data_IF_228780558477
#
_entry.id   IF_228780558477
#
_cell.length_a   1.000
_cell.length_b   1.000
_cell.length_c   1.000
_cell.angle_alpha   90.00
_cell.angle_beta   90.00
_cell.angle_gamma   90.00
#
_symmetry.space_group_name_H-M   'P 1'
#
loop_
_entity.id
_entity.type
_entity.pdbx_description
1 polymer ?
#
# COMPACT_ATOMS: atom_id res chain seq x y z
N UNK A 1 36.45 -3.77 45.18
CA UNK A 1 35.51 -3.97 43.46
C UNK A 1 34.15 -3.49 44.19
N UNK A 2 33.83 -3.27 45.65
CA UNK A 2 32.27 -2.34 45.39
C UNK A 2 31.60 -1.37 44.91
N UNK A 3 32.50 -0.71 45.04
CA UNK A 3 32.76 0.67 44.35
C UNK A 3 31.61 0.95 42.94
N UNK A 4 32.77 -0.10 41.81
CA UNK A 4 32.13 0.20 40.68
C UNK A 4 30.84 -0.70 40.48
N UNK A 5 30.61 -1.22 41.11
CA UNK A 5 29.18 -2.57 40.78
C UNK A 5 28.26 -1.08 40.72
N UNK A 6 27.71 -0.12 41.63
CA UNK A 6 26.62 0.26 41.49
C UNK A 6 26.77 1.15 40.37
N UNK A 7 28.25 1.91 39.92
CA UNK A 7 28.23 2.84 38.83
C UNK A 7 27.78 1.74 37.09
N UNK A 8 28.36 0.44 37.27
CA UNK A 8 27.71 -0.48 36.28
C UNK A 8 26.54 -0.65 36.14
N UNK A 9 25.86 -0.78 37.60
CA UNK A 9 24.34 -0.96 37.06
C UNK A 9 23.28 0.65 36.36
N UNK A 10 23.72 1.68 37.84
CA UNK A 10 23.40 2.77 36.98
C UNK A 10 23.77 2.84 35.59
N UNK A 11 24.62 2.39 35.12
CA UNK A 11 24.94 2.38 33.59
C UNK A 11 24.09 1.59 32.64
N UNK A 12 24.10 0.93 33.12
CA UNK A 12 22.93 -0.55 32.26
C UNK A 12 21.36 0.36 32.65
N UNK A 13 20.89 1.01 33.71
CA UNK A 13 19.99 1.09 33.74
C UNK A 13 19.27 2.49 32.76
N UNK A 14 20.37 2.85 32.68
CA UNK A 14 20.47 4.39 31.66
C UNK A 14 20.14 3.77 30.25
N UNK A 15 20.88 2.79 29.96
CA UNK A 15 20.79 2.12 28.27
C UNK A 15 19.40 0.97 27.72
N UNK A 16 18.87 1.13 29.04
CA UNK A 16 17.48 0.24 29.34
C UNK A 16 16.32 1.35 29.33
N UNK A 17 16.84 2.25 29.57
CA UNK A 17 15.69 3.29 28.93
C UNK A 17 15.52 4.54 27.57
N UNK A 18 16.70 3.88 26.86
CA UNK A 18 16.41 4.55 25.09
C UNK A 18 15.95 3.14 24.35
N UNK A 19 15.54 2.42 25.42
CA UNK A 19 14.36 1.52 24.56
C UNK A 19 13.22 1.87 24.61
N UNK A 20 12.76 3.23 24.59
CA UNK A 20 11.37 3.37 23.79
C UNK A 20 11.49 2.98 22.51
N UNK A 21 11.26 2.11 21.82
CA UNK A 21 10.81 1.80 20.44
C UNK A 21 9.11 2.51 20.63
N UNK A 22 9.22 3.61 19.31
CA UNK A 22 8.15 4.68 19.30
C UNK A 22 7.22 3.40 19.17
N UNK A 23 5.85 3.18 20.02
CA UNK A 23 4.93 2.73 20.05
C UNK A 23 4.42 3.19 18.53
N UNK A 24 4.66 1.98 17.22
CA UNK A 24 4.01 2.66 16.15
C UNK A 24 2.34 2.54 15.90
N UNK A 25 1.97 3.26 16.41
CA UNK A 25 0.18 2.92 16.50
C UNK A 25 -0.57 2.94 14.74
N UNK A 26 -1.44 2.75 15.22
CA UNK A 26 -2.29 1.89 13.82
C UNK A 26 -2.64 3.36 13.17
N UNK A 27 -2.40 4.44 13.54
CA UNK A 27 -2.58 6.21 13.19
C UNK A 27 -1.34 6.67 12.42
N UNK A 28 -0.11 5.28 12.52
CA UNK A 28 0.76 6.08 11.86
C UNK A 28 1.34 5.60 9.96
N UNK A 29 0.21 4.24 10.28
CA UNK A 29 0.10 3.40 9.02
C UNK A 29 -0.91 3.78 7.81
N UNK A 30 -1.09 4.48 6.39
CA UNK A 30 -2.04 4.33 5.59
C UNK A 30 -1.98 3.00 4.88
N UNK A 31 -3.09 1.88 5.49
CA UNK A 31 -3.47 0.44 4.84
C UNK A 31 -3.81 0.81 2.97
N UNK A 32 -2.98 0.81 2.17
CA UNK A 32 -3.57 0.49 0.53
C UNK A 32 -3.98 -0.53 0.65
N UNK A 33 -5.22 -0.99 -0.41
CA UNK A 33 -5.96 -1.51 -0.66
C UNK A 33 -5.91 -1.56 -1.88
N UNK A 34 -6.06 -0.84 -2.90
CA UNK A 34 -5.54 -0.53 -4.27
C UNK A 34 -4.38 0.37 -4.50
N UNK A 35 -3.74 -0.50 -5.66
CA UNK A 35 -2.83 0.44 -7.00
C UNK A 35 -3.25 0.56 -8.33
N UNK A 36 -2.61 1.64 -8.72
CA UNK A 36 -2.98 2.03 -10.00
C UNK A 36 -1.67 2.27 -10.84
N UNK A 37 -1.32 1.93 -11.97
CA UNK A 37 -0.24 2.28 -12.47
C UNK A 37 -0.37 2.94 -14.18
N UNK A 38 -0.46 4.21 -14.51
CA UNK A 38 -0.47 4.37 -15.90
C UNK A 38 0.72 4.98 -16.36
N UNK A 39 0.91 4.39 -17.65
CA UNK A 39 2.26 5.06 -18.11
C UNK A 39 2.01 5.98 -19.28
N UNK A 40 2.85 6.79 -18.87
CA UNK A 40 2.90 8.43 -19.86
C UNK A 40 3.85 8.30 -21.00
N UNK A 41 4.61 7.71 -20.37
CA UNK A 41 5.97 7.70 -21.48
C UNK A 41 6.68 6.68 -20.94
N UNK A 42 8.18 6.34 -21.37
CA UNK A 42 9.59 5.64 -21.30
C UNK A 42 9.53 6.01 -19.45
N UNK A 43 9.49 7.11 -19.64
CA UNK A 43 10.34 7.53 -17.96
C UNK A 43 9.26 8.25 -16.97
N UNK A 44 8.17 8.27 -17.20
CA UNK A 44 6.83 8.83 -15.93
C UNK A 44 5.81 7.62 -16.54
N UNK A 45 5.76 7.25 -15.18
CA UNK A 45 4.19 6.73 -14.60
C UNK A 45 3.25 7.29 -13.45
N UNK A 46 1.86 7.25 -13.74
CA UNK A 46 0.92 7.97 -12.56
C UNK A 46 1.22 7.01 -11.86
N UNK A 47 1.17 6.82 -10.53
CA UNK A 47 1.19 5.75 -9.48
C UNK A 47 -0.08 6.77 -8.53
N UNK A 48 -1.30 5.48 -8.97
CA UNK A 48 -2.22 5.87 -7.12
C UNK A 48 -2.26 4.89 -6.49
N UNK A 49 -2.52 5.32 -5.63
CA UNK A 49 -2.62 4.51 -3.90
C UNK A 49 -3.70 5.04 -3.65
N UNK A 50 -4.86 3.84 -3.44
CA UNK A 50 -5.97 3.90 -2.80
C UNK A 50 -5.83 3.07 -1.58
N UNK A 51 -5.86 4.12 -0.30
CA UNK A 51 -6.10 3.86 1.12
C UNK A 51 -6.96 3.82 1.65
N UNK A 52 -7.24 3.22 2.78
CA UNK A 52 -8.45 2.96 3.82
C UNK A 52 -8.74 4.34 4.05
N UNK A 53 -9.71 4.82 4.03
CA UNK A 53 -10.66 6.69 4.41
C UNK A 53 -10.85 6.12 6.18
N UNK A 54 -10.63 6.36 7.09
CA UNK A 54 -11.11 5.96 8.47
C UNK A 54 -12.20 6.91 8.78
N UNK A 55 -11.70 8.07 8.33
CA UNK A 55 -11.85 9.74 9.00
C UNK A 55 -13.66 9.09 8.25
N UNK A 56 -13.89 8.54 7.09
CA UNK A 56 -14.97 8.13 6.42
C UNK A 56 -16.01 6.96 6.85
N UNK A 57 -15.38 6.16 7.89
CA UNK A 57 -15.37 4.69 8.59
C UNK A 57 -17.31 5.33 9.32
N UNK A 58 -18.19 4.71 9.50
CA UNK A 58 -19.53 5.08 10.19
C UNK A 58 -18.61 4.30 11.60
N UNK A 59 -19.39 4.52 12.73
CA UNK A 59 -18.80 4.19 13.88
C UNK A 59 -19.79 3.05 13.94
N UNK A 60 -20.61 2.61 13.45
CA UNK A 60 -21.87 1.70 13.52
C UNK A 60 -21.72 0.61 12.05
N UNK A 61 -21.11 1.07 11.07
CA UNK A 61 -21.41 0.12 9.96
C UNK A 61 -19.97 -1.29 10.31
N UNK A 62 -20.20 -2.56 10.18
CA UNK A 62 -18.78 -2.77 10.90
C UNK A 62 -17.78 -3.12 9.80
N UNK A 63 -17.22 -4.25 9.26
CA UNK A 63 -15.76 -4.38 8.94
C UNK A 63 -15.63 -3.46 7.48
N UNK A 64 -16.57 -2.75 7.11
CA UNK A 64 -16.55 -1.88 5.42
C UNK A 64 -15.71 -0.80 5.58
N UNK A 65 -14.74 -0.25 5.70
CA UNK A 65 -14.17 0.60 5.36
C UNK A 65 -14.02 1.10 4.26
N UNK A 66 -14.40 2.34 3.56
CA UNK A 66 -14.18 2.96 2.47
C UNK A 66 -12.57 3.27 2.05
N UNK A 67 -12.53 3.91 0.88
CA UNK A 67 -11.23 4.15 0.27
C UNK A 67 -11.00 5.54 -0.11
N UNK A 68 -10.24 6.17 -0.16
CA UNK A 68 -9.84 7.19 -0.99
C UNK A 68 -8.40 7.12 -1.63
N UNK A 69 -8.07 8.12 -2.82
CA UNK A 69 -6.93 8.11 -3.42
C UNK A 69 -5.75 9.33 -3.70
N UNK A 70 -5.07 9.00 -4.10
CA UNK A 70 -3.79 9.92 -3.87
C UNK A 70 -2.76 9.43 -5.63
N UNK A 71 -2.61 9.94 -6.04
CA UNK A 71 -1.55 10.21 -7.59
C UNK A 71 -0.64 10.90 -7.25
N UNK A 72 0.56 10.23 -7.67
CA UNK A 72 2.44 10.59 -8.06
C UNK A 72 2.35 10.43 -8.98
N UNK A 73 2.83 11.68 -10.14
CA UNK A 73 3.77 11.74 -10.69
C UNK A 73 4.98 10.74 -10.71
N UNK A 74 5.37 9.89 -10.85
CA UNK A 74 6.83 9.08 -10.46
C UNK A 74 7.66 8.55 -11.43
N UNK A 75 8.82 7.92 -11.74
CA UNK A 75 9.53 7.09 -12.21
C UNK A 75 9.76 5.79 -11.90
N UNK A 76 8.90 5.20 -10.94
CA UNK A 76 9.11 3.85 -10.42
C UNK A 76 8.35 4.22 -8.99
N UNK A 77 8.03 2.58 -8.21
CA UNK A 77 7.25 2.56 -7.28
C UNK A 77 7.91 3.04 -6.29
N UNK A 78 8.85 2.86 -6.16
CA UNK A 78 10.13 3.33 -5.19
C UNK A 78 10.24 5.08 -5.27
N UNK A 79 10.18 5.60 -6.32
CA UNK A 79 9.82 6.82 -6.35
C UNK A 79 9.01 7.61 -6.05
N UNK A 80 7.61 7.06 -6.49
CA UNK A 80 6.24 7.05 -5.65
C UNK A 80 6.10 6.92 -4.46
N UNK A 81 6.75 6.01 -3.43
CA UNK A 81 6.83 5.62 -2.32
C UNK A 81 7.56 6.81 -1.31
N UNK A 82 8.56 7.07 -2.05
CA UNK A 82 9.34 8.60 -1.85
C UNK A 82 8.40 10.00 -1.87
N UNK A 83 7.68 10.09 -2.66
CA UNK A 83 7.02 11.05 -2.80
C UNK A 83 5.69 11.07 -1.86
N UNK A 84 4.88 10.55 -1.79
CA UNK A 84 4.11 9.78 -0.39
C UNK A 84 4.61 10.32 0.72
N UNK A 85 5.84 9.91 1.11
CA UNK A 85 6.57 10.14 2.13
C UNK A 85 6.50 11.95 2.40
N UNK A 86 7.05 12.36 1.40
CA UNK A 86 7.14 14.14 1.68
C UNK A 86 5.56 14.57 1.45
N UNK A 87 4.73 14.14 1.04
CA UNK A 87 2.80 14.45 1.06
C UNK A 87 2.70 13.89 2.60
N UNK A 88 2.56 12.62 3.24
CA UNK A 88 2.12 12.32 4.33
C UNK A 88 3.15 12.02 5.29
N UNK A 89 3.16 11.93 6.52
CA UNK A 89 4.07 11.58 7.25
C UNK A 89 4.10 10.47 7.53
N UNK A 90 2.59 9.38 7.24
CA UNK A 90 2.07 8.32 7.53
C UNK A 90 2.69 7.56 6.93
N UNK A 91 3.45 6.52 7.17
CA UNK A 91 4.02 5.34 6.43
C UNK A 91 2.99 4.30 5.61
N UNK A 92 3.77 4.20 4.21
CA UNK A 92 2.24 3.16 3.63
C UNK A 92 2.90 1.73 4.16
N UNK A 93 1.37 1.39 4.10
CA UNK A 93 1.24 0.06 4.73
C UNK A 93 0.46 -1.27 3.36
N UNK A 94 1.54 -1.84 2.61
CA UNK A 94 0.72 -3.02 1.52
C UNK A 94 0.48 -4.43 2.07
N UNK A 95 0.12 -4.45 3.56
CA UNK A 95 -0.22 -5.91 3.48
C UNK A 95 -0.98 -6.31 3.66
N UNK A 96 -2.73 -5.57 3.18
CA UNK A 96 -3.72 -5.44 3.00
C UNK A 96 -4.02 -5.09 1.31
N UNK A 97 -2.92 -5.08 0.60
CA UNK A 97 -2.84 -4.78 -0.88
C UNK A 97 -3.79 -5.75 -1.38
N UNK A 98 -4.59 -5.83 -1.94
CA UNK A 98 -5.97 -6.48 -2.77
C UNK A 98 -5.78 -6.64 -4.51
N UNK A 99 -5.27 -5.33 -4.91
CA UNK A 99 -5.61 -5.43 -6.48
C UNK A 99 -4.49 -4.27 -6.85
N UNK A 100 -4.02 -4.54 -7.66
CA UNK A 100 -3.19 -4.06 -8.82
C UNK A 100 -3.30 -3.62 -10.59
N UNK A 101 -3.96 -2.67 -10.86
CA UNK A 101 -4.21 -2.12 -12.12
C UNK A 101 -3.27 -1.81 -13.12
N UNK A 102 -3.13 -1.97 -14.01
CA UNK A 102 -2.43 -1.52 -15.06
C UNK A 102 -3.55 -0.84 -15.83
N UNK A 103 -3.50 0.63 -15.89
CA UNK A 103 -4.32 1.15 -17.16
C UNK A 103 -3.72 1.33 -18.53
N UNK A 104 -4.16 2.06 -19.66
CA UNK A 104 -4.07 1.95 -20.63
C UNK A 104 -3.59 0.44 -21.60
N UNK A 105 -4.08 -0.50 -21.11
CA UNK A 105 -3.91 -1.80 -21.84
C UNK A 105 -2.38 -2.46 -21.40
N UNK A 106 -1.59 -1.92 -21.07
CA UNK A 106 0.07 -2.66 -20.60
C UNK A 106 0.51 -2.64 -19.15
N UNK A 107 0.44 -4.02 -19.19
CA UNK A 107 1.48 -4.43 -17.85
C UNK A 107 3.01 -3.54 -18.08
N UNK A 108 3.60 -3.72 -16.83
CA UNK A 108 4.56 -2.68 -17.04
C UNK A 108 5.35 -3.83 -16.25
N UNK A 109 6.60 -4.60 -16.76
CA UNK A 109 7.24 -5.22 -16.25
C UNK A 109 8.25 -5.23 -15.21
N UNK A 110 8.61 -3.57 -14.97
CA UNK A 110 9.71 -3.01 -13.98
C UNK A 110 8.82 -3.03 -13.18
N UNK A 111 7.60 -2.46 -12.98
CA UNK A 111 6.55 -2.11 -11.93
C UNK A 111 6.46 -3.62 -11.31
N UNK A 112 5.95 -4.60 -11.99
CA UNK A 112 5.99 -5.74 -11.79
C UNK A 112 6.90 -6.50 -10.66
N UNK A 113 8.16 -6.26 -11.36
CA UNK A 113 9.49 -6.66 -10.51
C UNK A 113 9.49 -5.85 -9.37
N UNK A 114 9.43 -4.37 -9.07
CA UNK A 114 9.25 -3.65 -7.86
C UNK A 114 8.44 -3.59 -7.15
N UNK A 115 7.34 -4.11 -7.55
CA UNK A 115 5.98 -4.90 -6.40
C UNK A 115 6.19 -6.43 -6.15
N UNK A 116 6.84 -7.24 -6.51
CA UNK A 116 6.99 -8.71 -6.28
C UNK A 116 8.37 -8.36 -5.36
N UNK A 117 9.43 -7.36 -5.47
CA UNK A 117 10.25 -7.18 -4.63
C UNK A 117 10.09 -6.75 -3.43
N UNK A 118 8.83 -5.96 -3.18
CA UNK A 118 8.62 -5.59 -1.78
C UNK A 118 8.11 -6.31 -0.55
N UNK A 119 8.36 -6.63 0.17
CA UNK A 119 8.07 -7.44 1.07
C UNK A 119 6.81 -7.89 2.04
N UNK A 120 6.37 -6.26 1.80
CA UNK A 120 4.74 -6.15 2.48
C UNK A 120 3.60 -6.79 1.32
N UNK A 121 3.99 -7.15 -0.38
CA UNK A 121 3.25 -7.50 -0.87
C UNK A 121 3.22 -9.28 -1.29
N UNK A 122 1.74 -9.41 -1.09
CA UNK A 122 1.46 -10.54 -0.91
C UNK A 122 1.20 -11.29 -2.75
N UNK A 123 2.09 -12.02 -2.41
CA UNK A 123 2.11 -13.00 -4.21
C UNK A 123 0.77 -13.17 -4.58
N UNK A 124 0.17 -13.02 -3.59
CA UNK A 124 -2.11 -13.67 -3.32
C UNK A 124 -2.65 -12.22 -4.42
N UNK A 125 -1.60 -10.88 -4.04
CA UNK A 125 -2.50 -9.54 -4.95
C UNK A 125 -2.74 -10.00 -6.10
N UNK A 126 -3.88 -9.30 -6.75
CA UNK A 126 -4.40 -9.46 -8.34
C UNK A 126 -3.93 -8.30 -8.83
N UNK A 127 -3.34 -9.12 -9.99
CA UNK A 127 -2.51 -7.99 -11.29
C UNK A 127 -3.88 -7.65 -12.57
N UNK A 128 -4.63 -6.71 -12.52
CA UNK A 128 -5.77 -6.59 -13.48
C UNK A 128 -4.89 -5.32 -14.96
N UNK A 129 -5.46 -5.27 -15.96
CA UNK A 129 -5.07 -4.75 -17.07
C UNK A 129 -6.59 -3.54 -17.58
N UNK A 130 -6.52 -2.41 -17.89
CA UNK A 130 -7.59 -2.14 -18.66
C UNK A 130 -7.24 -1.21 -19.69
N UNK A 131 -8.22 -0.88 -20.70
CA UNK A 131 -7.60 -0.04 -22.05
C UNK A 131 -8.04 1.36 -21.20
N UNK A 132 -8.84 1.49 -20.05
CA UNK A 132 -9.11 2.78 -19.47
C UNK A 132 -7.93 3.33 -18.83
N UNK A 133 -7.82 4.71 -18.79
CA UNK A 133 -6.97 5.57 -17.56
C UNK A 133 -6.92 5.43 -16.33
N UNK A 134 -6.61 5.91 -15.18
CA UNK A 134 -6.60 5.73 -13.97
C UNK A 134 -7.88 6.86 -12.98
N UNK A 135 -7.92 7.85 -14.27
CA UNK A 135 -8.73 8.53 -13.82
C UNK A 135 -10.65 8.34 -13.92
N UNK A 136 -10.84 7.79 -15.17
CA UNK A 136 -12.29 7.16 -15.48
C UNK A 136 -12.38 5.87 -14.37
N UNK A 137 -10.92 5.20 -14.06
CA UNK A 137 -11.53 3.56 -13.60
C UNK A 137 -11.97 3.90 -12.08
N UNK A 138 -10.92 4.95 -11.68
CA UNK A 138 -11.26 5.13 -10.15
C UNK A 138 -12.72 6.45 -9.65
N UNK A 139 -13.18 7.04 -10.77
CA UNK A 139 -14.43 7.93 -10.33
C UNK A 139 -15.13 7.61 -9.98
N UNK A 140 -15.30 6.02 -9.71
CA UNK A 140 -16.44 5.72 -8.87
C UNK A 140 -16.00 5.37 -7.07
N UNK A 141 -14.87 5.28 -6.99
CA UNK A 141 -14.28 5.31 -5.67
C UNK A 141 -15.17 5.67 -4.49
N UNK A 142 -15.04 7.16 -4.86
CA UNK A 142 -16.08 7.81 -3.28
C UNK A 142 -17.59 7.53 -3.26
N UNK A 143 -18.00 6.62 -4.51
CA UNK A 143 -19.56 6.36 -4.28
C UNK A 143 -19.33 4.80 -3.31
N UNK A 144 -18.67 4.22 -3.32
CA UNK A 144 -18.47 3.04 -2.66
C UNK A 144 -18.24 2.97 -1.17
N UNK A 145 -19.13 1.70 -0.70
CA UNK A 145 -19.91 1.73 0.96
C UNK A 145 -18.50 0.78 1.34
N UNK A 146 -17.82 0.20 0.51
CA UNK A 146 -16.32 -0.73 0.76
C UNK A 146 -15.47 0.28 -0.11
N UNK A 147 -13.79 -0.53 0.42
CA UNK A 147 -12.50 0.65 -0.50
C UNK A 147 -12.62 -0.43 -1.59
N UNK A 148 -12.24 0.66 -2.42
CA UNK A 148 -11.87 -0.11 -4.21
C UNK A 148 -11.25 -1.02 -4.56
N UNK A 149 -10.33 -1.62 -3.39
CA UNK A 149 -9.41 -3.13 -3.78
C UNK A 149 -10.20 -4.10 -3.17
N UNK A 150 -11.33 -3.81 -2.13
CA UNK A 150 -12.73 -5.23 -2.21
C UNK A 150 -13.74 -5.08 -2.97
N UNK A 151 -13.90 -4.36 -3.47
CA UNK A 151 -14.68 -4.31 -4.34
C UNK A 151 -14.30 -4.75 -5.89
N UNK A 152 -12.96 -4.51 -6.31
CA UNK A 152 -12.53 -5.09 -7.45
C UNK A 152 -12.26 -6.74 -6.99
N UNK A 153 -11.42 -7.12 -5.52
CA UNK A 153 -11.33 -8.48 -5.35
C UNK A 153 -12.67 -9.72 -5.59
N UNK A 154 -13.88 -8.84 -4.97
CA UNK A 154 -15.13 -9.71 -4.65
C UNK A 154 -15.37 -10.23 -5.72
N UNK A 155 -15.44 -8.86 -7.09
CA UNK A 155 -15.56 -9.48 -8.84
C UNK A 155 -14.81 -10.32 -9.20
N UNK A 156 -13.36 -10.72 -8.46
CA UNK A 156 -12.28 -11.53 -9.46
C UNK A 156 -12.58 -13.21 -8.80
N UNK A 157 -12.67 -13.06 -7.43
CA UNK A 157 -13.61 -14.09 -6.78
C UNK A 157 -14.25 -14.93 -7.00
N UNK A 158 -15.42 -14.19 -7.64
CA UNK A 158 -16.30 -14.85 -8.39
C UNK A 158 -16.21 -15.67 -9.75
N UNK A 159 -15.05 -15.17 -10.38
CA UNK A 159 -14.59 -15.31 -11.56
C UNK A 159 -13.51 -16.32 -11.99
N UNK A 160 -13.11 -17.08 -10.85
CA UNK A 160 -12.00 -18.05 -10.25
C UNK A 160 -10.92 -17.18 -11.34
N UNK A 161 -10.36 -16.31 -10.68
CA UNK A 161 -9.21 -15.43 -11.95
C UNK A 161 -7.68 -15.84 -10.79
N UNK A 162 -7.29 -17.10 -10.88
CA UNK A 162 -6.48 -17.28 -9.74
C UNK A 162 -4.93 -17.38 -10.29
N UNK A 163 -5.14 -17.16 -11.74
CA UNK A 163 -3.84 -16.70 -12.93
C UNK A 163 -3.58 -15.49 -12.94
N UNK A 164 -4.29 -14.26 -12.52
CA UNK A 164 -4.23 -13.11 -12.13
C UNK A 164 -3.42 -12.61 -11.24
N UNK A 165 -2.97 -13.26 -10.52
CA UNK A 165 -2.44 -13.24 -8.82
C UNK A 165 -0.83 -12.47 -9.56
N UNK A 166 -0.08 -12.02 -8.54
CA UNK A 166 1.12 -11.53 -9.13
C UNK A 166 2.83 -12.90 -8.61
N UNK A 167 1.90 -13.45 -7.78
CA UNK A 167 2.30 -15.08 -7.98
C UNK A 167 2.79 -15.86 -9.10
N UNK A 168 2.06 -15.86 -9.82
CA UNK A 168 1.65 -16.42 -10.88
C UNK A 168 2.26 -15.85 -12.22
N UNK A 169 1.67 -14.47 -12.22
CA UNK A 169 2.45 -13.89 -13.59
C UNK A 169 4.20 -13.61 -13.63
N UNK A 170 4.68 -13.47 -12.45
CA UNK A 170 6.08 -12.94 -12.08
C UNK A 170 6.88 -14.49 -12.59
N UNK A 171 6.12 -15.62 -12.54
CA UNK A 171 6.63 -17.06 -12.50
C UNK A 171 7.14 -17.27 -14.09
#
# INVERSE_FOLDING_TARGET
>A
MKKYRGYLLVLLIAFCIQGCSKQQDVEDHRFVLAMGFERLNEKKVLVRYSYADFDKAQSDSGTKIPSRSVTFLATSLKDANKKWKQYKSQQLNFGHLKVVLFANGKKDEKIIKELVNEPQIAKSVYVLKTDRNLSDIFKKEDKLSISFGEYLSKKLEIKDSKNLTLGRIYR
#
